data_IF_558577415094
#
_entry.id   IF_558577415094
#
_cell.length_a   1.000
_cell.length_b   1.000
_cell.length_c   1.000
_cell.angle_alpha   90.00
_cell.angle_beta   90.00
_cell.angle_gamma   90.00
#
_symmetry.space_group_name_H-M   'P 1'
#
loop_
_entity.id
_entity.type
_entity.pdbx_description
1 polymer ?
#
# COMPACT_ATOMS: atom_id res chain seq x y z
N UNK A 1 -10.66 12.74 13.88
CA UNK A 1 -9.33 13.25 13.54
C UNK A 1 -8.34 13.45 14.27
N UNK A 2 -7.34 13.02 14.94
CA UNK A 2 -6.64 13.16 16.11
C UNK A 2 -5.18 14.08 15.40
N UNK A 3 -4.75 14.66 16.69
CA UNK A 3 -3.01 14.93 16.21
C UNK A 3 -2.45 14.79 15.53
N UNK A 4 -2.21 13.12 15.81
CA UNK A 4 -1.15 12.17 14.76
C UNK A 4 -1.55 12.17 13.40
N UNK A 5 -3.22 11.91 12.79
CA UNK A 5 -3.63 12.14 11.85
C UNK A 5 -3.39 13.29 11.04
N UNK A 6 -3.79 14.57 11.72
CA UNK A 6 -3.12 15.90 11.20
C UNK A 6 -1.20 16.02 11.03
N UNK A 7 -0.96 15.13 12.03
CA UNK A 7 0.72 14.87 11.58
C UNK A 7 1.26 14.13 10.37
N UNK A 8 0.73 12.94 10.25
CA UNK A 8 0.25 12.11 8.99
C UNK A 8 0.58 13.10 8.06
N UNK A 9 -0.60 13.54 8.19
CA UNK A 9 -1.30 14.39 6.92
C UNK A 9 -0.53 15.85 6.00
N UNK A 10 -0.15 15.78 7.50
CA UNK A 10 1.56 17.31 7.32
C UNK A 10 1.94 16.86 6.08
N UNK A 11 2.83 15.79 7.01
CA UNK A 11 3.84 14.64 6.00
C UNK A 11 4.09 14.66 4.84
N UNK A 12 2.47 13.40 4.68
CA UNK A 12 1.91 13.33 3.42
C UNK A 12 2.08 14.69 2.50
N UNK A 13 1.35 15.57 2.59
CA UNK A 13 1.27 17.18 2.21
C UNK A 13 2.54 17.72 1.80
N UNK A 14 3.50 17.54 2.89
CA UNK A 14 4.97 17.76 2.44
C UNK A 14 5.20 17.27 1.51
N UNK A 15 5.36 15.89 1.31
CA UNK A 15 6.18 15.03 0.23
C UNK A 15 5.35 14.74 -1.27
N UNK A 16 3.88 15.12 -1.09
CA UNK A 16 3.39 15.58 -2.32
C UNK A 16 3.55 16.50 -2.80
N UNK A 17 3.73 17.89 -2.24
CA UNK A 17 4.36 18.58 -2.72
C UNK A 17 5.28 18.82 -3.22
N UNK A 18 6.26 18.42 -2.79
CA UNK A 18 7.59 18.22 -3.60
C UNK A 18 7.48 17.16 -4.91
N UNK A 19 6.79 16.57 -4.69
CA UNK A 19 6.45 15.44 -6.00
C UNK A 19 6.60 16.16 -7.73
N UNK A 20 7.13 15.45 -8.37
CA UNK A 20 6.86 16.07 -9.97
C UNK A 20 5.12 15.46 -10.57
N UNK A 21 4.20 14.85 -9.78
CA UNK A 21 3.10 14.26 -10.31
C UNK A 21 2.38 15.69 -10.97
N UNK A 22 1.62 15.64 -11.46
CA UNK A 22 0.25 16.38 -12.56
C UNK A 22 -0.49 17.25 -11.07
N UNK A 23 -0.85 18.15 -10.91
CA UNK A 23 -1.96 18.79 -9.74
C UNK A 23 -2.85 17.42 -9.52
N UNK A 24 -3.94 17.53 -10.75
CA UNK A 24 -4.92 16.42 -10.10
C UNK A 24 -4.42 14.64 -9.23
N UNK A 25 -3.20 14.24 -9.65
CA UNK A 25 -3.09 13.39 -8.89
C UNK A 25 -2.52 13.43 -7.66
N UNK A 26 -1.62 14.52 -7.47
CA UNK A 26 -1.40 14.87 -6.22
C UNK A 26 -2.59 14.87 -5.39
N UNK A 27 -3.86 16.01 -5.81
CA UNK A 27 -4.95 16.04 -5.39
C UNK A 27 -5.68 14.29 -5.08
N UNK A 28 -5.34 13.54 -5.96
CA UNK A 28 -6.18 11.95 -6.11
C UNK A 28 -5.37 11.04 -4.53
N UNK A 29 -3.78 11.90 -4.25
CA UNK A 29 -3.36 11.16 -3.14
C UNK A 29 -3.68 11.70 -1.72
N UNK A 30 -3.72 12.94 -1.77
CA UNK A 30 -4.44 13.68 -0.67
C UNK A 30 -5.56 13.01 -0.07
N UNK A 31 -6.70 12.79 -0.96
CA UNK A 31 -8.06 12.91 -0.95
C UNK A 31 -7.99 11.25 -1.10
N UNK A 32 -7.19 10.19 -1.17
CA UNK A 32 -7.01 8.46 -0.53
C UNK A 32 -6.54 8.56 1.03
N UNK A 33 -5.50 9.34 0.90
CA UNK A 33 -4.93 9.31 2.01
C UNK A 33 -6.01 9.37 3.57
N UNK A 34 -6.81 10.62 3.10
CA UNK A 34 -7.74 11.31 3.91
C UNK A 34 -8.83 10.65 4.20
N UNK A 35 -9.03 9.17 3.14
CA UNK A 35 -10.58 8.35 2.83
C UNK A 35 -9.94 7.61 3.69
N UNK A 36 -8.58 6.84 3.70
CA UNK A 36 -8.10 5.57 4.88
C UNK A 36 -7.93 6.00 5.55
N UNK A 37 -8.18 7.16 6.36
CA UNK A 37 -7.50 7.52 8.14
C UNK A 37 -8.92 8.00 8.41
N UNK A 38 -9.56 8.45 6.94
CA UNK A 38 -11.45 8.64 7.84
C UNK A 38 -12.29 7.15 8.11
N UNK A 39 -11.91 6.36 7.41
CA UNK A 39 -12.23 4.98 7.48
C UNK A 39 -11.56 4.19 8.98
N UNK A 40 -10.56 4.35 8.85
CA UNK A 40 -9.60 3.97 9.90
C UNK A 40 -10.34 4.17 11.34
N UNK A 41 -10.68 5.53 11.41
CA UNK A 41 -11.48 5.99 12.49
C UNK A 41 -12.66 5.49 12.53
N UNK A 42 -13.34 5.60 11.62
CA UNK A 42 -15.07 4.92 11.95
C UNK A 42 -15.12 3.77 12.82
N UNK A 43 -14.30 2.87 12.26
CA UNK A 43 -14.08 1.31 12.70
C UNK A 43 -12.87 1.20 14.19
N UNK A 44 -11.87 2.02 14.27
CA UNK A 44 -11.30 2.01 15.66
C UNK A 44 -11.81 1.70 16.93
N UNK A 45 -13.07 2.48 16.55
CA UNK A 45 -13.60 2.53 18.23
C UNK A 45 -14.91 1.52 18.48
N UNK A 46 -14.86 0.34 17.23
CA UNK A 46 -16.03 -0.74 17.42
C UNK A 46 -14.91 -1.95 17.45
N UNK A 47 -16.36 -2.63 18.59
CA UNK A 47 -15.86 -4.17 19.00
C UNK A 47 -16.20 -5.48 18.06
N UNK A 48 -15.73 -5.10 16.85
CA UNK A 48 -16.00 -5.96 15.81
C UNK A 48 -14.39 -6.01 15.45
N UNK A 49 -14.15 -7.17 13.98
CA UNK A 49 -12.81 -7.31 13.09
C UNK A 49 -13.68 -6.89 11.88
N UNK A 50 -12.16 -5.87 11.25
CA UNK A 50 -12.61 -5.79 10.02
C UNK A 50 -11.08 -6.15 9.27
N UNK A 51 -11.69 -6.99 8.09
CA UNK A 51 -11.14 -7.00 7.11
C UNK A 51 -10.79 -5.89 6.17
N UNK A 52 -9.44 -5.38 5.77
CA UNK A 52 -9.42 -4.23 5.09
C UNK A 52 -8.94 -4.50 4.29
N UNK A 53 -8.65 -4.45 2.58
CA UNK A 53 -8.45 -4.35 1.04
C UNK A 53 -7.68 -2.90 1.29
N UNK A 54 -6.47 -2.77 1.34
CA UNK A 54 -6.05 -1.38 1.31
C UNK A 54 -6.26 -0.15 2.19
N UNK A 55 -6.22 -0.74 3.37
CA UNK A 55 -6.43 -0.26 4.53
C UNK A 55 -5.08 1.09 4.83
N UNK A 56 -4.72 1.84 6.14
CA UNK A 56 -3.85 2.35 6.59
C UNK A 56 -2.77 2.22 5.88
N UNK A 57 -1.58 0.81 6.19
CA UNK A 57 -0.94 0.20 5.36
C UNK A 57 -0.67 0.58 4.47
N UNK A 58 -1.47 1.02 3.02
CA UNK A 58 -1.27 1.02 1.82
C UNK A 58 -1.45 2.56 1.64
N UNK A 59 -1.36 3.52 2.70
CA UNK A 59 -0.60 4.81 2.30
C UNK A 59 0.61 5.30 1.90
N UNK A 60 1.65 4.21 2.00
CA UNK A 60 3.07 4.61 1.69
C UNK A 60 3.13 4.12 0.05
N UNK A 61 2.63 3.37 -0.08
CA UNK A 61 2.26 3.15 -1.85
C UNK A 61 1.89 3.81 -2.43
N UNK A 62 1.09 4.68 -2.20
CA UNK A 62 -0.01 6.16 -2.90
C UNK A 62 0.95 7.21 -2.74
N UNK A 63 1.89 7.02 -1.82
CA UNK A 63 2.30 9.01 -1.46
C UNK A 63 4.03 8.31 -2.55
N UNK A 64 4.62 6.96 -2.52
CA UNK A 64 6.08 6.47 -2.69
C UNK A 64 6.01 5.93 -3.93
N UNK A 65 5.19 5.25 -4.76
CA UNK A 65 5.31 4.60 -6.07
C UNK A 65 4.62 5.03 -6.89
N UNK A 66 5.33 5.49 -8.02
CA UNK A 66 5.11 6.40 -8.95
C UNK A 66 6.44 6.32 -9.96
N UNK A 67 6.11 6.30 -11.26
CA UNK A 67 7.89 5.82 -12.37
C UNK A 67 8.13 6.93 -12.28
N UNK A 68 9.40 6.74 -12.38
CA UNK A 68 10.91 7.86 -11.99
C UNK A 68 11.37 8.62 -11.08
N UNK A 69 10.39 7.77 -9.88
CA UNK A 69 10.83 8.68 -8.50
C UNK A 69 12.07 8.14 -7.50
N UNK A 70 12.80 8.32 -6.79
CA UNK A 70 13.98 7.67 -5.95
C UNK A 70 13.14 7.30 -4.68
N UNK A 71 12.60 6.78 -4.19
CA UNK A 71 12.52 6.36 -2.69
C UNK A 71 12.94 6.69 -1.60
N UNK A 72 12.90 7.88 -0.94
CA UNK A 72 13.66 8.28 0.02
C UNK A 72 13.44 7.73 1.55
N UNK A 73 14.19 6.15 1.83
CA UNK A 73 14.04 5.57 2.78
C UNK A 73 13.82 6.36 4.16
N UNK A 74 14.36 7.42 4.58
CA UNK A 74 14.03 8.51 5.27
C UNK A 74 12.99 8.64 5.79
N UNK A 75 12.03 8.98 4.84
CA UNK A 75 10.88 9.98 4.43
C UNK A 75 9.71 8.77 4.29
N UNK A 76 10.35 7.91 4.22
CA UNK A 76 8.91 6.64 4.26
C UNK A 76 9.16 6.24 5.56
N UNK A 77 10.03 5.79 6.47
CA UNK A 77 10.24 5.63 7.48
C UNK A 77 9.59 6.85 8.42
N UNK A 78 9.79 7.82 8.04
CA UNK A 78 9.14 8.87 9.16
C UNK A 78 7.47 8.59 8.69
N UNK A 79 7.19 8.61 7.67
CA UNK A 79 5.88 8.28 7.12
C UNK A 79 4.95 7.14 8.24
N UNK A 80 5.96 6.07 8.24
CA UNK A 80 5.51 4.98 8.82
C UNK A 80 4.87 4.98 10.08
N UNK A 81 5.72 5.87 10.91
CA UNK A 81 5.88 5.88 12.13
C UNK A 81 4.87 6.91 12.54
N UNK A 82 3.89 7.76 12.11
CA UNK A 82 2.65 8.09 12.11
C UNK A 82 1.56 7.28 11.38
N UNK A 83 1.82 6.88 11.08
CA UNK A 83 0.30 5.82 10.28
C UNK A 83 -0.11 5.15 11.92
N UNK A 84 -1.50 5.48 11.75
CA UNK A 84 -2.45 4.61 12.82
C UNK A 84 -1.72 3.00 12.68
N UNK A 85 -1.92 2.58 14.16
CA UNK A 85 -1.29 0.98 14.47
C UNK A 85 -2.26 -0.25 13.05
N UNK A 86 -1.50 -0.94 13.00
CA UNK A 86 -2.49 -1.99 12.11
C UNK A 86 -2.39 -3.57 12.88
N UNK A 87 -3.63 -4.05 14.06
CA UNK A 87 -3.91 -4.98 14.65
C UNK A 87 -2.68 -6.52 13.53
N UNK A 88 -3.23 -6.55 12.68
CA UNK A 88 -2.60 -7.75 11.78
C UNK A 88 -2.39 -6.95 10.18
N UNK A 89 -1.60 -7.24 9.49
CA UNK A 89 -1.15 -7.05 8.20
C UNK A 89 -0.87 -8.19 7.77
N UNK A 90 -1.52 -8.54 6.22
CA UNK A 90 -1.40 -9.58 5.61
C UNK A 90 -0.40 -9.24 4.28
N UNK A 91 0.55 -9.77 4.00
CA UNK A 91 1.09 -9.25 2.42
C UNK A 91 0.77 -10.27 1.46
N UNK A 92 -0.30 -10.44 0.31
CA UNK A 92 -0.38 -11.31 -0.30
C UNK A 92 0.97 -10.98 -1.14
N UNK A 93 1.70 -12.17 -1.44
CA UNK A 93 3.11 -12.11 -2.72
C UNK A 93 2.76 -12.69 -3.45
N UNK A 94 3.81 -12.71 -4.78
CA UNK A 94 4.51 -13.94 -5.14
C UNK A 94 5.26 -13.87 -6.48
N UNK A 95 5.83 -14.97 -6.99
CA UNK A 95 7.04 -14.87 -7.69
C UNK A 95 6.95 -13.68 -8.28
N UNK A 96 8.14 -12.73 -8.99
CA UNK A 96 8.40 -11.18 -9.34
C UNK A 96 8.04 -11.21 -11.13
N UNK A 97 8.06 -12.60 -11.38
CA UNK A 97 8.13 -13.27 -12.93
C UNK A 97 6.06 -13.22 -13.00
N UNK A 98 5.63 -13.78 -11.77
CA UNK A 98 4.49 -13.65 -11.85
C UNK A 98 3.45 -12.66 -11.70
N UNK A 99 4.17 -11.93 -10.61
CA UNK A 99 3.78 -10.28 -10.75
C UNK A 99 3.80 -9.32 -11.67
N UNK A 100 4.65 -9.37 -12.23
CA UNK A 100 5.08 -8.61 -13.79
C UNK A 100 3.97 -9.33 -14.54
N UNK A 101 3.13 -10.59 -14.80
CA UNK A 101 2.70 -10.41 -16.01
C UNK A 101 0.99 -10.40 -14.96
N UNK A 102 0.68 -10.02 -13.90
CA UNK A 102 -0.11 -9.99 -13.46
C UNK A 102 -0.60 -8.38 -13.68
N UNK A 103 0.22 -7.56 -13.25
CA UNK A 103 0.64 -6.32 -13.61
C UNK A 103 0.67 -5.40 -15.11
N UNK A 104 1.23 -5.97 -15.94
CA UNK A 104 0.43 -6.60 -17.57
C UNK A 104 -0.39 -6.36 -17.65
N UNK A 105 -0.72 -7.61 -17.52
CA UNK A 105 -2.37 -8.17 -17.71
C UNK A 105 -3.48 -6.89 -17.53
N UNK A 106 -3.50 -6.69 -15.90
CA UNK A 106 -4.34 -5.87 -15.27
C UNK A 106 -4.05 -4.06 -16.02
N UNK A 107 -2.44 -3.79 -16.35
CA UNK A 107 -2.34 -2.74 -17.89
C UNK A 107 -3.02 -2.76 -18.76
N UNK A 108 -3.56 -3.97 -19.89
CA UNK A 108 -4.29 -4.23 -20.81
C UNK A 108 -5.14 -3.48 -20.44
N UNK A 109 -5.90 -3.53 -19.34
CA UNK A 109 -7.20 -3.07 -18.80
C UNK A 109 -7.35 -1.65 -18.19
N UNK A 110 -6.30 -0.83 -18.80
CA UNK A 110 -6.68 0.66 -18.68
C UNK A 110 -5.54 0.82 -17.22
N UNK A 111 -5.03 0.80 -17.11
CA UNK A 111 -4.05 1.34 -15.28
C UNK A 111 -3.72 2.35 -15.41
N UNK A 112 -3.76 3.38 -14.79
CA UNK A 112 -3.60 5.07 -15.22
C UNK A 112 -2.17 5.55 -14.74
N UNK A 113 -1.46 4.65 -14.04
CA UNK A 113 -0.08 5.45 -13.32
C UNK A 113 1.18 4.77 -13.87
N UNK A 114 0.96 3.77 -15.02
CA UNK A 114 1.86 3.10 -15.29
C UNK A 114 1.71 3.18 -17.04
N UNK A 115 3.08 3.38 -17.48
CA UNK A 115 3.21 3.02 -19.27
C UNK A 115 3.27 1.96 -19.35
N UNK A 116 2.18 1.04 -20.35
CA UNK A 116 2.23 -0.39 -19.96
C UNK A 116 2.77 -0.54 -21.13
N UNK A 117 3.16 0.65 -21.91
CA UNK A 117 3.99 0.80 -23.28
C UNK A 117 5.24 0.31 -23.39
N UNK A 118 6.19 0.42 -22.23
CA UNK A 118 7.66 0.01 -21.52
C UNK A 118 7.47 -1.04 -20.85
N UNK A 119 8.16 -1.58 -21.07
CA UNK A 119 8.31 -2.65 -20.17
C UNK A 119 9.50 -2.44 -19.21
N UNK A 120 10.13 -1.20 -18.80
CA UNK A 120 11.06 -0.72 -18.28
C UNK A 120 10.18 -0.27 -17.21
N UNK A 121 9.41 0.90 -17.64
CA UNK A 121 8.88 1.58 -16.43
C UNK A 121 8.20 0.76 -15.64
N UNK A 122 7.43 -0.70 -15.97
CA UNK A 122 6.90 -1.61 -15.42
C UNK A 122 7.13 -2.23 -14.08
N UNK A 123 8.84 -2.51 -14.39
CA UNK A 123 9.80 -2.93 -13.83
C UNK A 123 10.05 -2.43 -12.73
N UNK A 124 10.66 -1.36 -13.33
CA UNK A 124 10.68 0.64 -12.14
C UNK A 124 9.38 0.24 -11.04
N UNK A 125 8.29 0.18 -11.58
CA UNK A 125 7.39 0.48 -10.56
C UNK A 125 7.21 -0.63 -9.75
N UNK A 126 7.37 -2.07 -10.11
CA UNK A 126 7.75 -2.80 -9.74
C UNK A 126 8.36 -3.28 -8.38
N UNK A 127 9.43 -2.59 -8.83
CA UNK A 127 10.78 -3.05 -7.48
C UNK A 127 10.62 -1.39 -6.71
N UNK A 128 9.89 -0.37 -7.31
CA UNK A 128 9.28 0.32 -6.12
C UNK A 128 8.70 -0.10 -4.90
N UNK A 129 7.36 -0.62 -5.76
CA UNK A 129 6.30 -1.23 -4.52
C UNK A 129 7.14 -2.43 -3.69
N UNK A 130 7.99 -2.87 -4.60
CA UNK A 130 8.81 -4.66 -3.72
C UNK A 130 9.31 -3.46 -2.71
N UNK A 131 9.91 -2.28 -2.52
CA UNK A 131 10.86 -1.70 -1.83
C UNK A 131 9.78 -0.98 -0.63
N UNK A 132 8.60 -0.75 -1.26
CA UNK A 132 7.29 0.08 -0.05
C UNK A 132 7.09 -1.49 0.89
N UNK A 133 7.05 -2.67 -0.10
CA UNK A 133 6.27 -3.75 0.79
C UNK A 133 6.90 -4.00 1.64
N UNK A 134 8.52 -4.11 1.61
CA UNK A 134 9.27 -4.77 2.94
C UNK A 134 9.30 -3.42 3.90
N UNK A 135 9.48 -1.89 3.93
CA UNK A 135 9.47 -1.48 4.69
C UNK A 135 8.07 -1.24 5.51
N UNK A 136 6.72 -1.39 5.02
CA UNK A 136 5.74 -2.03 5.62
C UNK A 136 5.29 -3.27 6.45
N UNK A 137 6.20 -4.27 5.85
CA UNK A 137 6.19 -5.85 6.50
C UNK A 137 7.04 -5.43 7.65
N UNK A 138 8.17 -4.82 7.75
CA UNK A 138 8.90 -4.87 8.68
C UNK A 138 8.33 -3.85 10.09
N UNK A 139 7.82 -2.74 9.37
CA UNK A 139 7.03 -1.61 10.58
C UNK A 139 5.68 -2.44 11.44
N UNK A 140 5.13 -3.50 10.37
CA UNK A 140 3.83 -4.11 11.21
C UNK A 140 3.74 -5.53 11.17
N UNK A 141 5.01 -5.98 11.18
CA UNK A 141 5.26 -7.54 12.00
C UNK A 141 4.54 -8.32 10.60
N UNK A 142 3.99 -7.92 9.17
CA UNK A 142 3.33 -8.44 8.26
C UNK A 142 3.61 -9.77 8.12
N UNK A 143 2.32 -11.27 7.94
CA UNK A 143 2.10 -12.15 7.50
C UNK A 143 2.33 -12.32 5.75
N UNK A 144 3.26 -12.93 5.44
CA UNK A 144 3.21 -13.53 4.29
C UNK A 144 2.46 -14.36 3.55
N UNK A 145 1.63 -14.71 2.49
CA UNK A 145 1.00 -15.12 1.96
C UNK A 145 1.20 -15.25 0.42
N UNK A 146 2.28 -16.21 0.61
CA UNK A 146 2.80 -16.59 -1.19
C UNK A 146 1.28 -17.31 -1.75
N UNK A 147 0.78 -16.42 -3.21
CA UNK A 147 -0.10 -16.96 -4.41
C UNK A 147 1.11 -17.27 -5.53
N UNK A 148 0.96 -18.74 -5.57
CA UNK A 148 2.15 -19.11 -7.30
C UNK A 148 1.14 -19.49 -7.80
N UNK A 149 -0.64 -19.44 -7.52
CA UNK A 149 -1.66 -19.92 -8.56
C UNK A 149 -3.13 -18.76 -9.04
N UNK A 150 -3.52 -19.01 -9.52
CA UNK A 150 -4.79 -17.77 -9.98
C UNK A 150 -5.40 -17.36 -9.30
N UNK A 151 -6.48 -18.86 -8.36
CA UNK A 151 -7.26 -18.41 -7.20
C UNK A 151 -6.19 -18.28 -5.90
N UNK A 152 -6.93 -17.22 -5.36
CA UNK A 152 -6.29 -17.13 -3.75
C UNK A 152 -6.43 -18.60 -2.97
N UNK A 153 -6.03 -19.02 -2.25
CA UNK A 153 -6.69 -20.08 -1.14
C UNK A 153 -7.16 -19.01 0.03
N UNK A 154 -8.20 -19.26 0.06
CA UNK A 154 -8.60 -18.32 1.62
C UNK A 154 -8.25 -19.15 3.05
N UNK A 155 -8.22 -20.72 2.45
CA UNK A 155 -8.31 -21.27 3.71
C UNK A 155 -6.57 -21.46 4.45
N UNK A 156 -5.41 -20.86 3.48
CA UNK A 156 -4.19 -20.80 3.94
C UNK A 156 -4.08 -19.56 4.51
N UNK A 157 -5.11 -18.32 3.84
CA UNK A 157 -5.28 -16.98 4.84
C UNK A 157 -5.91 -17.10 6.12
N UNK A 158 -7.26 -17.64 6.20
CA UNK A 158 -7.61 -17.85 7.64
C UNK A 158 -6.84 -18.49 8.80
N UNK A 159 -6.00 -19.40 8.45
CA UNK A 159 -4.99 -20.38 8.87
C UNK A 159 -3.63 -19.11 9.49
N UNK A 160 -3.26 -18.94 8.57
CA UNK A 160 -1.89 -17.66 8.74
C UNK A 160 -2.76 -16.29 9.58
N UNK A 161 -3.75 -15.89 9.55
CA UNK A 161 -4.56 -15.13 10.42
C UNK A 161 -4.27 -15.17 11.81
N UNK A 162 -4.78 -16.87 12.02
CA UNK A 162 -4.71 -16.96 13.32
C UNK A 162 -6.00 -17.22 13.91
N UNK A 163 -7.36 -16.91 13.01
CA UNK A 163 -8.42 -17.07 13.31
C UNK A 163 -8.59 -19.10 14.00
N UNK A 164 -8.11 -19.43 15.41
CA UNK A 164 -8.46 -20.29 16.27
C UNK A 164 -10.29 -20.62 15.91
N UNK A 165 -10.94 -20.62 15.62
CA UNK A 165 -12.80 -20.49 15.50
C UNK A 165 -13.42 -20.14 14.01
N UNK A 166 -12.98 -21.20 13.15
CA UNK A 166 -14.42 -21.86 12.42
C UNK A 166 -14.93 -23.41 12.74
#
# INVERSE_FOLDING_TARGET
>A
MTSADWHLFKNVFAVVRQSTNALFHKINILRNTLKKLVIYRYISDRNERFLIDEGVSHIPFTVFVDIGRTISGEKLEALLRDLPPVDLLLVVDAPDDVLLDRVIDRGSKGHRRINFDSHEDVVVFMQQSRKVVEYVKRHFGGHVYTNTVKDIDTDAIIKLLGSKDV
#
